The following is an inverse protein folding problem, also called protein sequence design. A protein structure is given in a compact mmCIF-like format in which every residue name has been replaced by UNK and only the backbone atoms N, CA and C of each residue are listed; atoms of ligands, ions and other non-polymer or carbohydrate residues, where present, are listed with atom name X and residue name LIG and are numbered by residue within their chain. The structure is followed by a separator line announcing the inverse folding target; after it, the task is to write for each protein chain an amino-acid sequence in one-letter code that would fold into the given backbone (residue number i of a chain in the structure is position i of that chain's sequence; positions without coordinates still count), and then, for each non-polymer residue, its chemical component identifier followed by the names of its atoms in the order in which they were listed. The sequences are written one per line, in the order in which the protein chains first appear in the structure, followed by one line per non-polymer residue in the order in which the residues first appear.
data_IF_461720124122
#
_entry.id   IF_461720124122
#
_cell.length_a   1.000
_cell.length_b   1.000
_cell.length_c   1.000
_cell.angle_alpha   90.00
_cell.angle_beta   90.00
_cell.angle_gamma   90.00
#
_symmetry.space_group_name_H-M   'P 1'
#
loop_
_entity.id
_entity.type
_entity.pdbx_description
1 polymer ?
#
# COMPACT_ATOMS: atom_id res chain seq x y z
N UNK A 1 2.84 8.85 -10.06
CA UNK A 1 3.53 8.44 -8.84
C UNK A 1 1.62 7.89 -8.31
N UNK A 2 0.92 9.41 -8.19
CA UNK A 2 -0.65 9.49 -7.05
C UNK A 2 -1.28 7.82 -7.79
N UNK A 3 -1.61 8.21 -9.27
CA UNK A 3 -2.49 7.08 -10.02
C UNK A 3 -1.84 5.72 -9.86
N UNK A 4 -0.74 5.23 -9.43
CA UNK A 4 0.01 3.80 -8.96
C UNK A 4 -0.84 3.38 -7.62
N UNK A 5 -0.70 4.37 -6.21
CA UNK A 5 -1.25 4.34 -5.49
C UNK A 5 -2.83 4.44 -4.73
N UNK A 6 -3.50 5.16 -5.94
CA UNK A 6 -5.10 4.46 -6.23
C UNK A 6 -5.43 3.85 -6.66
N UNK A 7 -4.62 3.01 -7.73
CA UNK A 7 -4.79 1.63 -8.34
C UNK A 7 -4.53 0.30 -7.03
N UNK A 8 -3.33 0.50 -6.82
CA UNK A 8 -3.34 -0.29 -5.61
C UNK A 8 -3.87 -0.30 -4.44
N UNK A 9 -4.65 0.83 -3.65
CA UNK A 9 -5.80 1.12 -3.25
C UNK A 9 -6.82 0.15 -3.65
N UNK A 10 -7.22 0.76 -4.69
CA UNK A 10 -8.33 0.24 -5.48
C UNK A 10 -8.90 -1.49 -6.12
N UNK A 11 -7.42 -2.02 -6.00
CA UNK A 11 -6.99 -3.20 -5.74
C UNK A 11 -7.71 -3.85 -4.55
N UNK A 12 -6.73 -3.39 -3.54
CA UNK A 12 -7.71 -3.93 -2.21
C UNK A 12 -9.07 -4.13 -2.00
N UNK A 13 -9.46 -3.00 -2.44
CA UNK A 13 -10.93 -3.05 -1.92
C UNK A 13 -11.33 -4.31 -3.51
N UNK A 14 -11.37 -4.17 -4.27
CA UNK A 14 -12.01 -4.69 -5.28
C UNK A 14 -11.67 -5.77 -5.72
N UNK A 15 -10.58 -6.69 -5.52
CA UNK A 15 -10.35 -8.04 -5.24
C UNK A 15 -10.83 -9.12 -4.67
N UNK A 16 -11.49 -8.46 -3.27
CA UNK A 16 -11.87 -9.29 -1.78
C UNK A 16 -13.57 -8.89 -2.56
N UNK A 17 -14.28 -7.76 -2.71
CA UNK A 17 -15.52 -7.72 -3.07
C UNK A 17 -15.55 -8.25 -4.33
N UNK A 18 -14.89 -8.30 -5.67
CA UNK A 18 -15.31 -8.89 -6.52
C UNK A 18 -15.05 -10.84 -6.43
N UNK A 19 -14.47 -11.37 -5.78
CA UNK A 19 -14.29 -12.83 -5.38
C UNK A 19 -15.63 -13.06 -4.88
N UNK A 20 -16.39 -12.19 -3.43
CA UNK A 20 -17.36 -12.52 -3.24
C UNK A 20 -18.73 -12.27 -3.82
N UNK A 21 -18.69 -11.51 -4.98
CA UNK A 21 -19.84 -11.23 -5.83
C UNK A 21 -19.67 -12.69 -6.55
N UNK A 22 -18.61 -12.99 -7.20
CA UNK A 22 -18.29 -13.78 -8.30
C UNK A 22 -19.02 -15.52 -7.61
N UNK A 23 -18.12 -15.41 -6.01
CA UNK A 23 -18.67 -16.88 -5.38
C UNK A 23 -20.12 -16.83 -4.91
N UNK A 24 -20.62 -15.50 -5.16
CA UNK A 24 -22.24 -15.29 -4.60
C UNK A 24 -22.93 -15.78 -6.39
N UNK A 25 -22.62 -15.51 -7.27
CA UNK A 25 -23.29 -15.58 -8.87
C UNK A 25 -23.68 -17.22 -8.64
N UNK A 26 -21.87 -17.60 -8.68
CA UNK A 26 -21.73 -19.25 -9.15
C UNK A 26 -22.06 -20.13 -8.38
N UNK A 27 -22.26 -20.29 -7.12
CA UNK A 27 -23.44 -20.79 -6.04
C UNK A 27 -24.51 -20.70 -7.16
N UNK A 28 -25.08 -19.35 -6.92
CA UNK A 28 -26.85 -19.26 -7.66
C UNK A 28 -26.75 -20.04 -8.83
N UNK A 29 -25.97 -19.81 -9.83
CA UNK A 29 -25.83 -20.19 -11.28
C UNK A 29 -26.05 -21.91 -11.20
N UNK A 30 -24.54 -22.34 -10.24
CA UNK A 30 -25.02 -24.24 -9.99
C UNK A 30 -26.05 -24.75 -8.99
N UNK A 31 -26.91 -23.86 -8.45
CA UNK A 31 -28.38 -24.45 -7.82
C UNK A 31 -29.62 -24.37 -9.07
N UNK A 32 -29.67 -23.22 -9.58
CA UNK A 32 -30.76 -23.22 -11.14
C UNK A 32 -30.19 -24.44 -11.75
N UNK A 33 -28.72 -24.79 -12.69
CA UNK A 33 -28.64 -25.73 -13.43
C UNK A 33 -28.89 -27.14 -12.77
N UNK A 34 -28.39 -27.18 -10.84
CA UNK A 34 -29.33 -28.28 -10.59
C UNK A 34 -30.98 -28.91 -10.36
N UNK A 35 -31.13 -27.84 -10.15
CA UNK A 35 -32.57 -27.79 -10.24
C UNK A 35 -33.45 -28.27 -11.77
N UNK A 36 -32.95 -27.69 -12.79
CA UNK A 36 -33.47 -27.81 -14.06
C UNK A 36 -33.07 -29.19 -14.91
N UNK A 37 -32.13 -29.70 -13.84
CA UNK A 37 -31.78 -31.14 -14.80
C UNK A 37 -32.04 -32.43 -14.06
N UNK A 38 -32.11 -31.93 -12.10
CA UNK A 38 -33.14 -32.95 -11.52
C UNK A 38 -34.64 -32.50 -11.48
N UNK A 39 -35.48 -32.91 -12.42
CA UNK A 39 -37.13 -33.04 -11.46
C UNK A 39 -37.75 -33.59 -10.74
N UNK A 40 -36.92 -33.12 -9.46
CA UNK A 40 -37.29 -33.75 -8.04
C UNK A 40 -37.79 -32.26 -7.34
N UNK A 41 -38.96 -32.01 -7.23
CA UNK A 41 -40.17 -31.26 -6.58
C UNK A 41 -39.48 -30.33 -4.89
N UNK A 42 -38.32 -30.41 -4.90
CA UNK A 42 -37.33 -30.32 -3.81
C UNK A 42 -36.18 -29.75 -3.95
N UNK A 43 -36.59 -28.14 -4.11
CA UNK A 43 -35.10 -27.42 -4.25
C UNK A 43 -34.04 -27.13 -3.35
N UNK A 44 -33.64 -27.47 -3.36
CA UNK A 44 -31.99 -28.14 -2.46
C UNK A 44 -31.92 -26.73 -1.75
N UNK A 45 -32.56 -26.71 -0.74
CA UNK A 45 -32.48 -25.36 0.11
C UNK A 45 -31.17 -25.32 0.43
N UNK A 46 -30.72 -24.33 0.31
CA UNK A 46 -29.08 -23.86 0.85
C UNK A 46 -29.22 -23.28 2.16
N UNK A 47 -29.42 -24.36 2.86
CA UNK A 47 -28.83 -24.02 4.40
C UNK A 47 -28.02 -22.93 4.99
N UNK A 48 -27.03 -22.86 4.26
CA UNK A 48 -25.67 -22.03 4.77
C UNK A 48 -26.07 -20.09 4.37
N UNK A 49 -25.44 -19.73 4.82
CA UNK A 49 -25.77 -17.80 4.88
C UNK A 49 -24.74 -17.78 3.91
N UNK A 50 -24.67 -18.14 2.90
CA UNK A 50 -23.25 -17.89 1.86
C UNK A 50 -23.32 -16.24 1.77
N UNK A 51 -23.80 -15.66 1.84
CA UNK A 51 -23.61 -14.25 1.62
C UNK A 51 -22.70 -13.67 2.93
N UNK A 52 -23.12 -14.53 4.27
CA UNK A 52 -22.92 -14.06 5.74
C UNK A 52 -21.12 -14.75 5.28
N UNK A 53 -20.99 -15.88 5.10
CA UNK A 53 -19.43 -16.78 5.08
C UNK A 53 -18.68 -15.72 4.12
N UNK A 54 -19.18 -15.67 2.99
CA UNK A 54 -18.51 -14.99 1.56
C UNK A 54 -17.79 -13.45 2.14
N UNK A 55 -18.79 -12.42 3.13
CA UNK A 55 -18.61 -10.93 3.13
C UNK A 55 -17.53 -11.58 4.74
N UNK A 56 -18.03 -12.74 5.98
CA UNK A 56 -16.62 -12.83 6.22
C UNK A 56 -15.69 -13.48 5.75
N UNK A 57 -15.13 -14.22 5.20
CA UNK A 57 -13.85 -14.24 4.03
C UNK A 57 -13.83 -12.91 3.66
N UNK A 58 -13.87 -12.42 3.25
CA UNK A 58 -13.95 -11.31 2.41
C UNK A 58 -12.86 -9.91 3.54
N UNK A 59 -13.76 -9.92 4.38
CA UNK A 59 -13.45 -9.33 5.78
C UNK A 59 -11.98 -9.92 6.12
N UNK A 60 -11.58 -10.94 6.56
CA UNK A 60 -10.98 -11.52 7.27
C UNK A 60 -9.10 -11.55 6.19
N UNK A 61 -9.52 -11.06 4.65
CA UNK A 61 -8.57 -10.44 4.21
C UNK A 61 -8.23 -9.08 4.17
N UNK A 62 -9.29 -8.42 4.06
CA UNK A 62 -9.32 -7.25 3.54
C UNK A 62 -8.71 -6.52 4.98
N UNK A 63 -9.52 -6.24 6.14
CA UNK A 63 -8.69 -6.35 7.54
C UNK A 63 -7.41 -6.14 7.90
N UNK A 64 -6.47 -7.52 7.42
CA UNK A 64 -5.16 -7.46 8.03
C UNK A 64 -4.62 -6.66 6.83
N UNK A 65 -4.43 -7.00 5.46
CA UNK A 65 -4.36 -5.85 3.96
C UNK A 65 -4.18 -4.21 4.49
N UNK A 66 -5.50 -3.66 5.11
CA UNK A 66 -5.62 -2.41 5.61
C UNK A 66 -4.93 -2.03 7.03
N UNK A 67 -4.83 -2.86 7.67
CA UNK A 67 -3.80 -2.78 8.88
C UNK A 67 -2.34 -2.67 8.26
N UNK A 68 -1.89 -3.53 7.35
CA UNK A 68 -0.43 -3.11 7.22
C UNK A 68 0.02 -2.14 6.42
N UNK A 69 -1.43 -1.45 5.87
CA UNK A 69 -1.02 -0.65 4.73
C UNK A 69 -1.21 0.31 5.73
N UNK A 70 -2.36 0.79 6.54
CA UNK A 70 -2.39 1.26 7.92
C UNK A 70 -0.90 1.79 8.44
N UNK A 71 -0.36 1.13 9.18
CA UNK A 71 0.92 0.99 9.53
C UNK A 71 1.92 1.64 9.05
N UNK A 72 1.96 1.46 7.76
CA UNK A 72 3.23 1.72 6.80
C UNK A 72 2.92 3.10 6.78
N UNK A 73 1.57 3.98 6.47
CA UNK A 73 1.60 4.97 6.40
C UNK A 73 2.54 6.13 7.44
N UNK A 74 1.89 5.19 8.45
CA UNK A 74 2.15 5.89 10.12
C UNK A 74 3.34 5.92 9.77
N UNK A 75 4.62 4.75 9.98
CA UNK A 75 5.65 4.58 10.44
C UNK A 75 6.51 4.86 8.90
N UNK A 76 6.16 4.83 7.90
CA UNK A 76 6.87 5.30 7.05
C UNK A 76 7.70 6.67 6.80
N UNK A 77 7.35 7.69 7.30
CA UNK A 77 8.11 8.53 7.96
C UNK A 77 8.84 8.99 8.46
N UNK A 78 8.78 7.78 9.39
CA UNK A 78 10.08 7.52 10.54
C UNK A 78 11.25 6.97 10.32
N UNK A 79 10.90 5.77 9.25
CA UNK A 79 11.78 5.08 8.48
C UNK A 79 12.29 5.15 7.60
N UNK A 80 11.75 6.30 6.65
CA UNK A 80 12.79 7.35 5.42
C UNK A 80 13.14 8.08 6.37
N UNK A 81 13.20 9.12 7.51
CA UNK A 81 13.74 9.94 7.73
C UNK A 81 15.27 9.35 8.76
N UNK A 82 15.28 8.19 9.12
CA UNK A 82 16.26 7.15 9.77
C UNK A 82 17.34 6.99 9.01
N UNK A 83 16.79 6.42 7.70
CA UNK A 83 17.79 6.10 6.44
C UNK A 83 18.30 7.12 5.81
N UNK A 84 17.71 8.11 5.76
CA UNK A 84 18.34 9.84 5.11
C UNK A 84 19.22 10.29 6.48
N UNK A 85 18.91 10.13 7.54
CA UNK A 85 19.96 10.50 8.45
C UNK A 85 21.23 9.65 8.18
N UNK A 86 21.26 8.04 8.23
CA UNK A 86 21.99 7.01 8.45
C UNK A 86 23.13 7.70 7.28
N UNK A 87 22.37 7.68 5.76
CA UNK A 87 23.02 7.95 4.33
C UNK A 87 23.62 9.26 4.71
N UNK A 88 23.03 10.29 5.18
CA UNK A 88 23.58 11.99 5.22
C UNK A 88 25.26 11.45 6.39
N UNK A 89 25.04 11.01 7.32
CA UNK A 89 25.81 10.84 8.21
C UNK A 89 27.26 10.02 7.86
N UNK A 90 26.87 9.06 6.73
CA UNK A 90 27.88 8.27 5.92
C UNK A 90 28.41 9.08 5.18
N UNK A 91 28.34 10.44 4.46
CA UNK A 91 28.88 10.77 3.65
C UNK A 91 29.49 12.20 4.08
N UNK A 92 28.80 12.56 5.00
CA UNK A 92 29.82 13.81 5.64
C UNK A 92 29.92 13.60 7.13
N UNK A 93 30.30 12.79 7.57
CA UNK A 93 30.86 12.34 8.70
C UNK A 93 30.11 12.76 9.72
N UNK A 94 29.40 13.82 9.37
CA UNK A 94 28.33 14.34 10.54
C UNK A 94 27.69 13.44 11.46
N UNK A 95 27.89 13.73 13.40
CA UNK A 95 26.85 13.37 13.82
C UNK A 95 25.87 14.19 15.09
N UNK A 96 25.96 15.42 14.84
CA UNK A 96 25.08 16.26 15.63
C UNK A 96 23.69 16.61 15.15
N UNK A 97 22.96 16.01 15.94
CA UNK A 97 21.76 15.89 15.56
C UNK A 97 20.88 17.18 14.67
N UNK A 98 21.28 18.43 15.57
CA UNK A 98 21.04 19.38 14.72
C UNK A 98 21.62 19.89 13.42
N UNK A 99 22.61 19.14 13.38
CA UNK A 99 22.88 19.50 11.79
C UNK A 99 22.74 19.04 11.00
N UNK A 100 22.71 17.66 11.42
CA UNK A 100 21.45 16.34 10.63
C UNK A 100 20.22 16.58 10.03
N UNK A 101 19.41 17.76 10.99
CA UNK A 101 17.82 17.64 10.84
C UNK A 101 18.01 19.10 10.19
N UNK A 102 19.21 19.98 9.97
CA UNK A 102 19.17 21.07 9.00
C UNK A 102 19.98 20.06 7.31
N UNK A 103 20.76 18.97 7.61
CA UNK A 103 20.65 18.94 6.21
C UNK A 103 19.83 17.80 5.78
N UNK A 104 18.79 17.12 6.38
CA UNK A 104 17.92 16.54 5.67
C UNK A 104 16.76 17.45 5.19
N UNK A 105 16.56 18.76 5.88
CA UNK A 105 15.50 19.57 5.49
C UNK A 105 16.17 20.33 4.33
N UNK A 106 17.20 20.96 4.23
CA UNK A 106 17.96 21.42 2.86
C UNK A 106 17.86 20.06 1.83
N UNK A 107 17.68 18.98 1.82
CA UNK A 107 17.75 17.55 1.03
C UNK A 107 16.60 17.61 0.47
N UNK A 108 15.79 17.58 1.49
CA UNK A 108 13.99 17.89 1.33
C UNK A 108 13.39 18.70 0.13
N UNK A 109 14.11 20.46 0.51
CA UNK A 109 13.65 21.19 -0.28
C UNK A 109 14.58 21.06 -1.31
N UNK A 110 16.06 20.26 -1.37
CA UNK A 110 16.67 20.27 -3.04
C UNK A 110 15.32 19.35 -4.01
N UNK A 111 14.67 18.46 -3.20
CA UNK A 111 14.30 17.17 -3.72
C UNK A 111 12.60 17.66 -4.30
N UNK A 112 12.00 19.17 -3.67
CA UNK A 112 10.91 19.62 -3.78
C UNK A 112 11.14 20.60 -4.72
N UNK A 113 12.12 21.28 -5.22
CA UNK A 113 12.87 21.61 -6.68
C UNK A 113 12.99 23.43 -5.78
N UNK A 114 12.35 23.75 -4.45
CA UNK A 114 12.30 24.71 -3.70
C UNK A 114 13.57 25.15 -3.84
N UNK A 115 14.89 24.42 -3.85
CA UNK A 115 16.14 24.98 -3.26
C UNK A 115 17.15 25.00 -4.68
N UNK A 116 17.96 25.24 -5.44
CA UNK A 116 18.47 25.01 -5.96
C UNK A 116 19.84 24.40 -6.01
N UNK A 117 20.30 23.29 -7.04
CA UNK A 117 21.23 22.75 -6.59
C UNK A 117 22.75 23.32 -6.13
N UNK A 118 22.99 24.58 -7.03
CA UNK A 118 23.70 25.10 -6.86
C UNK A 118 24.31 26.17 -5.46
N UNK A 119 23.43 25.96 -4.95
CA UNK A 119 23.69 26.49 -3.09
C UNK A 119 23.52 25.18 -2.47
N UNK A 120 23.94 24.23 -2.24
CA UNK A 120 24.03 22.54 -1.55
C UNK A 120 24.92 21.97 -1.89
N UNK A 121 25.85 21.45 -1.11
CA UNK A 121 27.06 20.57 -0.65
C UNK A 121 27.02 19.57 -1.69
N UNK A 122 28.24 19.38 -2.38
CA UNK A 122 28.41 18.19 -3.05
C UNK A 122 28.22 16.53 -2.86
N UNK A 123 28.57 16.60 -1.31
CA UNK A 123 27.94 15.19 -0.35
C UNK A 123 26.36 15.34 -0.33
N UNK A 124 25.30 16.16 -0.29
CA UNK A 124 24.04 16.26 -0.54
C UNK A 124 23.40 16.24 -1.66
N UNK A 125 24.12 16.36 -2.40
CA UNK A 125 23.84 16.34 -4.17
C UNK A 125 23.59 14.56 -4.21
N UNK A 126 24.79 13.96 -3.93
CA UNK A 126 24.76 12.60 -3.70
C UNK A 126 23.84 11.88 -3.17
N UNK A 127 23.36 12.54 -1.93
CA UNK A 127 22.14 11.80 -0.99
C UNK A 127 20.66 12.10 -1.78
N UNK A 128 20.76 13.20 -2.38
CA UNK A 128 19.61 13.25 -3.48
C UNK A 128 19.00 11.70 -4.09
N UNK A 129 19.87 11.31 -5.13
CA UNK A 129 19.69 9.95 -5.78
C UNK A 129 19.07 8.76 -4.79
N UNK A 130 19.28 8.89 -3.51
CA UNK A 130 19.41 7.71 -2.33
C UNK A 130 18.01 8.32 -1.95
N UNK A 131 17.67 9.33 -1.56
CA UNK A 131 16.73 9.88 -0.94
C UNK A 131 15.54 9.69 -2.32
N UNK A 132 15.64 9.87 -3.53
CA UNK A 132 14.71 10.08 -4.52
C UNK A 132 14.34 8.06 -4.66
N UNK A 133 15.43 7.31 -4.69
CA UNK A 133 14.87 6.58 -4.74
C UNK A 133 14.19 5.18 -3.68
N UNK A 134 14.65 5.80 -2.30
CA UNK A 134 13.74 5.04 -1.64
C UNK A 134 12.21 5.72 -1.44
N UNK A 135 12.21 7.57 -1.45
CA UNK A 135 10.81 7.77 -2.10
C UNK A 135 10.47 6.96 -3.19
N UNK A 136 10.74 6.55 -4.19
CA UNK A 136 10.24 6.11 -4.86
C UNK A 136 9.52 4.41 -4.71
N UNK A 137 10.49 3.77 -4.34
CA UNK A 137 9.90 2.79 -3.48
C UNK A 137 8.78 3.10 -2.15
N UNK A 138 9.06 3.88 -1.18
CA UNK A 138 7.89 3.83 -0.15
C UNK A 138 6.64 4.40 -1.12
N UNK A 139 6.71 4.89 -2.31
CA UNK A 139 5.45 5.29 -2.73
C UNK A 139 4.83 4.23 -3.98
N UNK A 140 5.07 3.49 -4.11
CA UNK A 140 4.55 1.93 -4.49
C UNK A 140 3.95 1.13 -3.26
N UNK A 141 3.90 1.23 -1.94
CA UNK A 141 2.93 1.09 -1.52
C UNK A 141 1.77 1.74 -1.27
N UNK A 142 1.98 2.77 -2.22
CA UNK A 142 1.23 4.38 -1.67
C UNK A 142 0.65 5.05 -2.79
#
# INVERSE_FOLDING_TARGET
MELLGWVFLALIFLLPFIANIYGRRRIRWLIRTSEEQTQIEGSVKQHSLTSFHGLFLSMCVLLPVLMITFMWFVFSPMIISSLLVSEITKLTGETDPRVLSILVSKLEALYDGVLHAEFVEPELRQALDYYSSIIFRANIIL
#
